data_IF_794929291134
#
_entry.id   IF_794929291134
#
_cell.length_a   1.000
_cell.length_b   1.000
_cell.length_c   1.000
_cell.angle_alpha   90.00
_cell.angle_beta   90.00
_cell.angle_gamma   90.00
#
_symmetry.space_group_name_H-M   'P 1'
#
loop_
_entity.id
_entity.type
_entity.pdbx_description
1 polymer ?
#
# COMPACT_ATOMS: atom_id res chain seq x y z
N UNK A 1 13.93 22.19 4.09
CA UNK A 1 15.11 21.53 2.87
C UNK A 1 14.77 21.23 1.67
N UNK A 2 15.04 21.70 0.44
CA UNK A 2 14.48 21.34 -0.75
C UNK A 2 14.78 20.27 -0.93
N UNK A 3 13.97 19.20 -1.31
CA UNK A 3 14.34 17.66 -1.79
C UNK A 3 14.36 17.52 -2.95
N UNK A 4 15.37 17.16 -3.06
CA UNK A 4 16.59 16.78 -4.10
C UNK A 4 15.54 15.94 -5.01
N UNK A 5 15.98 15.77 -6.60
CA UNK A 5 14.98 15.08 -7.26
C UNK A 5 15.13 13.96 -6.93
N UNK A 6 16.13 13.46 -6.95
CA UNK A 6 16.58 11.85 -6.29
C UNK A 6 15.72 11.77 -4.85
N UNK A 7 15.22 12.57 -3.88
CA UNK A 7 14.44 12.22 -2.93
C UNK A 7 12.88 12.16 -3.61
N UNK A 8 12.79 12.89 -4.18
CA UNK A 8 11.49 12.64 -5.02
C UNK A 8 11.13 11.52 -5.41
N UNK A 9 11.85 10.90 -6.32
CA UNK A 9 11.75 9.69 -6.90
C UNK A 9 12.10 8.66 -5.71
N UNK A 10 12.86 8.52 -4.38
CA UNK A 10 12.34 7.77 -3.56
C UNK A 10 11.16 7.49 -2.98
N UNK A 11 10.91 9.10 -2.64
CA UNK A 11 9.62 9.07 -1.87
C UNK A 11 8.61 8.59 -2.73
N UNK A 12 8.24 8.91 -4.35
CA UNK A 12 7.12 8.54 -5.02
C UNK A 12 7.76 6.65 -5.43
N UNK A 13 8.31 6.07 -5.39
CA UNK A 13 8.49 5.16 -5.29
C UNK A 13 8.80 3.72 -3.91
N UNK A 14 8.38 5.13 -2.95
CA UNK A 14 8.34 4.00 -1.41
C UNK A 14 7.03 3.85 -1.66
N UNK A 15 6.45 4.66 -2.05
CA UNK A 15 4.96 5.00 -1.82
C UNK A 15 4.39 4.03 -2.97
N UNK A 16 4.27 3.48 -4.15
CA UNK A 16 4.63 2.99 -4.98
C UNK A 16 4.75 1.03 -4.17
N UNK A 17 5.95 1.33 -3.53
CA UNK A 17 5.80 -0.34 -2.64
C UNK A 17 4.78 -0.15 -1.65
N UNK A 18 4.33 0.71 -0.96
CA UNK A 18 3.34 0.52 -0.16
C UNK A 18 2.45 -0.18 -0.41
N UNK A 19 1.57 0.88 -1.95
CA UNK A 19 0.53 0.29 -2.31
C UNK A 19 0.63 -1.06 -2.72
N UNK A 20 1.56 -1.50 -3.10
CA UNK A 20 1.57 -2.96 -3.84
C UNK A 20 1.64 -4.01 -2.96
N UNK A 21 1.83 -4.08 -1.76
CA UNK A 21 2.15 -4.59 -0.45
C UNK A 21 0.80 -4.51 -0.05
N UNK A 22 0.53 -3.44 0.35
CA UNK A 22 -1.37 -3.32 1.10
C UNK A 22 -2.28 -4.32 -0.39
N UNK A 23 -2.32 -3.86 -1.68
CA UNK A 23 -2.67 -4.92 -2.66
C UNK A 23 -2.31 -6.26 -2.23
N UNK A 24 -1.38 -6.96 -2.22
CA UNK A 24 -0.89 -8.07 -1.90
C UNK A 24 -1.01 -8.40 -0.41
N UNK A 25 -1.24 -7.72 0.59
CA UNK A 25 -1.90 -8.35 1.76
C UNK A 25 -3.80 -8.21 1.34
N UNK A 26 -4.34 -7.47 0.95
CA UNK A 26 -5.74 -8.26 0.10
C UNK A 26 -6.02 -9.10 -0.67
N UNK A 27 -4.97 -9.35 -1.66
CA UNK A 27 -5.28 -10.36 -2.61
C UNK A 27 -4.95 -11.58 -1.61
N UNK A 28 -4.51 -11.80 -0.82
CA UNK A 28 -4.62 -12.98 0.05
C UNK A 28 -5.99 -13.55 0.81
N UNK A 29 -7.18 -12.42 0.64
CA UNK A 29 -7.99 -12.59 1.24
C UNK A 29 -8.92 -13.88 0.53
N UNK A 30 -8.21 -13.99 -1.40
CA UNK A 30 -9.45 -14.56 -1.78
C UNK A 30 -8.11 -15.58 -2.34
N UNK A 31 -7.01 -15.60 -2.34
CA UNK A 31 -5.85 -16.43 -3.01
C UNK A 31 -4.93 -17.23 -2.11
N UNK A 32 -5.37 -18.31 -1.98
CA UNK A 32 -4.52 -19.35 -1.10
C UNK A 32 -3.32 -19.82 -1.33
N UNK A 33 -3.39 -19.75 -2.71
CA UNK A 33 -1.52 -19.79 -3.57
C UNK A 33 -1.09 -18.62 -3.02
N UNK A 34 -1.44 -17.12 -3.35
CA UNK A 34 -0.64 -16.54 -2.41
C UNK A 34 -0.31 -16.63 -0.99
N UNK A 35 -1.00 -17.21 -0.30
CA UNK A 35 -0.88 -17.37 0.80
C UNK A 35 0.52 -18.73 0.92
N UNK A 36 0.93 -18.98 0.25
CA UNK A 36 1.51 -20.52 -0.12
C UNK A 36 2.73 -19.48 -0.98
N UNK A 37 2.71 -19.24 -1.16
CA UNK A 37 3.93 -18.32 -2.01
C UNK A 37 4.66 -17.20 -1.61
N UNK A 38 4.44 -16.53 -0.46
CA UNK A 38 4.96 -15.84 0.48
C UNK A 38 4.38 -15.90 1.74
N UNK A 39 5.35 -16.09 2.95
CA UNK A 39 4.72 -16.16 4.16
C UNK A 39 3.99 -14.73 5.15
N UNK A 40 3.39 -15.17 5.83
CA UNK A 40 2.22 -14.00 6.02
C UNK A 40 3.22 -13.27 7.10
N UNK A 41 4.19 -13.43 8.09
CA UNK A 41 5.31 -12.62 8.84
C UNK A 41 6.13 -11.69 7.71
N UNK A 42 6.34 -11.90 6.76
CA UNK A 42 7.39 -11.85 5.47
C UNK A 42 6.57 -10.20 4.95
N UNK A 43 5.58 -11.02 4.28
CA UNK A 43 4.56 -9.67 4.19
C UNK A 43 4.28 -8.37 4.96
N UNK A 44 4.30 -8.87 6.30
CA UNK A 44 3.54 -7.93 6.96
C UNK A 44 4.95 -7.03 7.48
N UNK A 45 6.10 -7.64 7.98
CA UNK A 45 7.38 -6.76 8.06
C UNK A 45 7.91 -6.03 7.13
N UNK A 46 7.67 -6.31 5.82
CA UNK A 46 8.03 -5.21 4.72
C UNK A 46 6.95 -4.12 4.92
N UNK A 47 5.45 -4.72 4.81
CA UNK A 47 4.91 -3.65 5.13
C UNK A 47 4.93 -2.97 6.01
N UNK A 48 4.85 -3.06 7.35
CA UNK A 48 5.05 -2.14 8.33
C UNK A 48 6.64 -1.73 8.55
N UNK A 49 7.62 -1.35 7.94
CA UNK A 49 9.01 -1.19 7.75
C UNK A 49 8.19 -0.07 6.87
N UNK A 50 8.08 -0.18 5.55
CA UNK A 50 7.75 0.64 4.41
C UNK A 50 6.77 1.63 4.97
N UNK A 51 5.79 1.14 5.57
CA UNK A 51 4.52 2.50 6.32
C UNK A 51 4.95 2.96 7.11
N UNK A 52 6.35 2.74 8.07
CA UNK A 52 7.06 3.41 9.09
C UNK A 52 7.93 4.37 8.50
N UNK A 53 8.64 4.08 7.22
CA UNK A 53 9.54 4.56 6.49
C UNK A 53 8.88 6.21 5.97
N UNK A 54 7.81 5.33 5.24
CA UNK A 54 6.37 6.60 4.63
C UNK A 54 6.39 7.46 5.83
N UNK A 55 5.88 7.25 6.94
CA UNK A 55 5.06 8.24 7.99
C UNK A 55 6.26 9.63 8.70
N UNK A 56 7.53 8.59 8.35
CA UNK A 56 8.80 9.59 8.58
C UNK A 56 8.95 10.53 7.85
N UNK A 57 9.21 10.80 6.29
CA UNK A 57 9.06 11.06 5.02
C UNK A 57 7.32 12.16 5.17
N UNK A 58 6.65 11.70 5.31
CA UNK A 58 5.47 12.33 5.02
C UNK A 58 5.11 13.39 5.86
N UNK A 59 5.76 13.60 7.15
CA UNK A 59 6.06 14.18 8.38
C UNK A 59 6.16 15.71 8.46
N UNK A 60 6.63 16.03 6.91
CA UNK A 60 6.72 17.35 6.89
C UNK A 60 5.22 18.12 6.47
N UNK A 61 4.35 17.26 5.91
CA UNK A 61 2.93 17.58 5.80
C UNK A 61 1.82 16.79 6.56
N UNK A 62 1.45 17.30 7.52
CA UNK A 62 0.43 16.69 8.31
C UNK A 62 -1.07 16.08 8.05
N UNK A 63 -1.42 16.90 6.98
CA UNK A 63 -2.42 16.00 6.02
C UNK A 63 -2.15 15.22 5.09
N UNK A 64 -1.16 15.21 4.31
CA UNK A 64 -1.05 14.13 3.72
C UNK A 64 -0.84 12.91 4.62
N UNK A 65 0.14 13.16 5.29
CA UNK A 65 0.70 12.01 6.77
C UNK A 65 -1.03 11.43 7.48
N UNK A 66 -1.69 12.16 7.97
CA UNK A 66 -3.41 11.58 8.21
C UNK A 66 -3.83 10.85 6.82
N UNK A 67 -4.08 11.13 6.05
CA UNK A 67 -4.62 10.65 5.22
C UNK A 67 -3.91 8.99 4.65
N UNK A 68 -2.51 9.25 4.82
CA UNK A 68 -1.80 7.61 4.35
C UNK A 68 -1.96 6.75 5.62
N UNK A 69 -2.09 7.35 6.99
CA UNK A 69 -2.38 6.55 8.35
C UNK A 69 -3.76 5.84 8.08
N UNK A 70 -4.89 6.60 7.57
CA UNK A 70 -6.52 6.10 7.95
C UNK A 70 -6.13 5.38 6.56
N UNK A 71 -5.90 5.69 5.36
CA UNK A 71 -5.96 4.33 4.40
C UNK A 71 -5.24 3.56 4.96
N UNK A 72 -3.80 3.22 5.08
CA UNK A 72 -3.03 2.13 6.06
C UNK A 72 -4.02 1.19 6.69
N UNK A 73 -4.88 2.11 8.05
CA UNK A 73 -5.65 1.60 8.64
C UNK A 73 -7.06 1.04 8.22
N UNK A 74 -7.67 1.63 7.22
CA UNK A 74 -8.84 0.84 6.54
C UNK A 74 -8.74 -0.16 5.92
N UNK A 75 -7.28 -0.13 5.02
CA UNK A 75 -7.40 -1.60 4.43
C UNK A 75 -6.52 -2.22 5.52
N UNK A 76 -5.65 -2.54 6.24
CA UNK A 76 -5.59 -3.28 7.16
C UNK A 76 -6.52 -4.05 8.17
N UNK A 77 -7.03 -3.08 8.95
CA UNK A 77 -8.61 -3.40 9.37
C UNK A 77 -9.71 -4.23 8.32
N UNK A 78 -9.83 -4.14 7.22
CA UNK A 78 -10.69 -4.85 6.43
C UNK A 78 -10.26 -6.23 5.78
N UNK A 79 -8.55 -6.48 5.66
CA UNK A 79 -8.10 -7.87 5.52
C UNK A 79 -8.06 -8.19 6.64
N UNK A 80 -7.91 -7.88 7.88
CA UNK A 80 -8.16 -8.42 9.25
C UNK A 80 -9.29 -8.94 9.17
N UNK A 81 -10.70 -8.13 8.61
CA UNK A 81 -11.96 -8.52 8.70
C UNK A 81 -12.30 -9.83 7.90
N UNK A 82 -11.55 -9.44 6.82
CA UNK A 82 -11.66 -11.06 5.90
C UNK A 82 -10.96 -12.49 6.52
N UNK A 83 -9.85 -12.23 7.28
CA UNK A 83 -8.76 -13.36 7.74
C UNK A 83 -10.13 -14.07 8.81
N UNK A 84 -11.02 -12.93 9.06
CA UNK A 84 -11.53 -13.49 10.36
C UNK A 84 -12.82 -14.03 10.67
N UNK A 85 -13.15 -13.14 9.57
CA UNK A 85 -14.95 -13.72 8.82
C UNK A 85 -15.12 -14.91 7.52
N UNK A 86 -13.80 -15.43 7.15
CA UNK A 86 -13.68 -16.02 5.98
C UNK A 86 -14.29 -14.72 4.76
N UNK A 87 -13.67 -15.14 3.53
CA UNK A 87 -14.20 -14.69 2.56
C UNK A 87 -15.29 -14.97 1.75
N UNK A 88 -16.08 -15.48 2.70
CA UNK A 88 -17.76 -15.77 2.81
C UNK A 88 -18.63 -14.60 2.54
N UNK A 89 -18.36 -13.41 3.36
CA UNK A 89 -19.02 -12.84 3.63
C UNK A 89 -19.15 -11.41 1.88
N UNK A 90 -20.33 -11.60 1.46
CA UNK A 90 -20.06 -10.72 -0.05
C UNK A 90 -19.77 -9.19 0.27
N UNK A 91 -20.25 -8.72 1.77
CA UNK A 91 -19.98 -7.49 1.66
C UNK A 91 -18.70 -6.90 1.81
N UNK A 92 -18.05 -7.99 2.22
CA UNK A 92 -16.31 -7.89 3.08
C UNK A 92 -15.80 -7.87 1.42
N UNK A 93 -16.18 -8.92 0.69
CA UNK A 93 -15.63 -8.84 -0.59
C UNK A 93 -15.27 -7.79 -1.84
N UNK A 94 -16.62 -7.29 -1.35
CA UNK A 94 -17.06 -5.71 -2.51
C UNK A 94 -15.54 -4.72 -2.10
N UNK A 95 -15.74 -4.76 -0.66
CA UNK A 95 -15.53 -3.48 0.05
C UNK A 95 -13.95 -3.59 -0.24
N UNK A 96 -13.38 -5.16 -0.34
CA UNK A 96 -12.08 -5.57 -1.10
C UNK A 96 -11.91 -4.86 -1.97
N UNK A 97 -12.63 -5.40 -3.15
CA UNK A 97 -12.42 -5.12 -4.46
C UNK A 97 -12.62 -3.96 -4.65
N UNK A 98 -12.99 -2.90 -3.86
CA UNK A 98 -13.30 -1.32 -4.03
C UNK A 98 -12.04 -0.93 -3.69
N UNK A 99 -11.69 -1.00 -2.07
CA UNK A 99 -10.18 -0.72 -2.21
C UNK A 99 -9.02 -1.19 -3.20
N UNK A 100 -8.94 -2.39 -4.20
CA UNK A 100 -7.92 -3.10 -4.53
C UNK A 100 -7.86 -2.03 -6.04
N UNK A 101 -9.28 -1.49 -6.42
CA UNK A 101 -9.43 -0.53 -7.66
C UNK A 101 -8.99 0.54 -7.18
N UNK A 102 -8.83 1.13 -5.91
CA UNK A 102 -8.03 2.25 -5.40
C UNK A 102 -6.76 2.26 -5.17
N UNK A 103 -6.16 1.51 -5.24
CA UNK A 103 -5.12 1.16 -4.93
C UNK A 103 -4.04 0.53 -6.20
N UNK A 104 -4.67 0.26 -7.11
CA UNK A 104 -4.29 -0.07 -8.42
C UNK A 104 -4.15 1.13 -9.32
N UNK A 105 -5.34 2.01 -9.34
CA UNK A 105 -5.13 3.19 -9.91
C UNK A 105 -4.08 4.20 -9.35
N UNK A 106 -3.81 4.18 -7.52
CA UNK A 106 -2.62 4.92 -7.35
C UNK A 106 -1.34 4.64 -7.30
N UNK A 107 -0.75 2.59 -7.47
CA UNK A 107 -0.09 2.37 -7.86
C UNK A 107 0.57 3.06 -9.39
N UNK A 108 -0.93 2.82 -10.76
CA UNK A 108 -0.60 2.88 -12.13
C UNK A 108 0.20 4.37 -11.72
N UNK A 109 -0.90 5.48 -11.25
CA UNK A 109 -0.10 7.21 -11.30
C UNK A 109 0.79 7.32 -10.81
N UNK A 110 1.34 6.75 -9.49
CA UNK A 110 2.46 6.94 -9.34
C UNK A 110 4.00 6.75 -9.72
N UNK A 111 3.65 4.71 -10.85
CA UNK A 111 4.88 4.65 -11.09
C UNK A 111 5.23 5.08 -12.69
N UNK A 112 4.06 5.87 -13.15
CA UNK A 112 4.03 6.31 -14.57
C UNK A 112 4.74 8.18 -14.14
N UNK A 113 4.56 8.60 -12.49
CA UNK A 113 4.94 9.67 -12.33
C UNK A 113 6.85 9.74 -11.60
N UNK A 114 6.83 8.18 -11.14
CA UNK A 114 8.60 7.47 -10.51
C UNK A 114 8.97 7.27 -12.10
N UNK A 115 8.45 6.95 -13.28
CA UNK A 115 9.23 7.21 -14.32
C UNK A 115 9.56 8.50 -15.38
N UNK A 116 8.73 9.52 -15.19
CA UNK A 116 8.71 10.69 -15.37
C UNK A 116 9.89 11.60 -14.78
N UNK A 117 9.88 11.38 -13.45
CA UNK A 117 10.65 11.65 -12.08
C UNK A 117 12.69 11.19 -13.00
N UNK A 118 12.47 9.61 -13.18
CA UNK A 118 14.03 8.96 -13.86
C UNK A 118 13.95 9.59 -14.83
N UNK A 119 13.41 9.98 -15.90
CA UNK A 119 13.64 10.27 -17.13
C UNK A 119 14.29 11.49 -16.83
N UNK A 120 14.17 12.20 -16.08
CA UNK A 120 14.77 14.01 -16.00
C UNK A 120 15.75 14.13 -14.88
N UNK A 121 16.21 13.11 -14.08
CA UNK A 121 17.14 12.86 -13.26
C UNK A 121 18.45 12.59 -13.92
#
# INVERSE_FOLDING_TARGET
MPVSTNDQTEIAAALVRLYVFLTQYLDRCFDEAARKSYPDSELQGHLDETRRQLMEIVSVNPVVKRKLADECDRILALGASCLKSGAADPKIREMIQSERAILKNKTIALSDLVAVYRALA
#
